data_IF_076461758842
#
_entry.id   IF_076461758842
#
_cell.length_a   1.000
_cell.length_b   1.000
_cell.length_c   1.000
_cell.angle_alpha   90.00
_cell.angle_beta   90.00
_cell.angle_gamma   90.00
#
_symmetry.space_group_name_H-M   'P 1'
#
loop_
_entity.id
_entity.type
_entity.pdbx_description
1 polymer ?
#
# COMPACT_ATOMS: atom_id res chain seq x y z
N UNK A 1 15.83 -6.21 21.61
CA UNK A 1 15.95 -5.20 20.62
C UNK A 1 14.81 -5.66 19.64
N UNK A 2 14.53 -7.36 19.71
CA UNK A 2 13.20 -8.09 19.77
C UNK A 2 12.11 -7.04 20.60
N UNK A 3 11.92 -7.08 21.96
CA UNK A 3 10.89 -6.66 22.49
C UNK A 3 10.55 -5.67 22.20
N UNK A 4 11.35 -4.34 21.56
CA UNK A 4 10.68 -3.14 21.18
C UNK A 4 9.81 -3.09 19.73
N UNK A 5 10.50 -3.88 18.97
CA UNK A 5 9.95 -4.43 17.89
C UNK A 5 8.72 -4.72 18.06
N UNK A 6 8.31 -6.38 19.17
CA UNK A 6 7.02 -6.91 19.33
C UNK A 6 6.41 -5.57 19.66
N UNK A 7 7.05 -4.44 20.50
CA UNK A 7 6.37 -3.95 21.33
C UNK A 7 5.28 -2.70 19.95
N UNK A 8 5.93 -2.11 19.01
CA UNK A 8 5.84 -1.31 17.67
C UNK A 8 5.16 -1.90 16.85
N UNK A 9 5.29 -3.65 16.37
CA UNK A 9 4.15 -4.33 15.56
C UNK A 9 2.58 -4.51 16.51
N UNK A 10 2.82 -4.76 18.06
CA UNK A 10 1.80 -4.83 18.38
C UNK A 10 0.75 -3.36 18.44
N UNK A 11 1.49 -2.27 18.25
CA UNK A 11 0.73 -0.95 18.17
C UNK A 11 0.50 -0.71 17.37
N UNK A 12 1.32 -0.54 15.45
CA UNK A 12 0.75 -0.52 14.56
C UNK A 12 -0.23 -1.40 14.52
N UNK A 13 -0.25 -2.46 14.43
CA UNK A 13 -1.13 -3.77 13.83
C UNK A 13 -2.61 -3.56 15.18
N UNK A 14 -2.51 -2.47 15.77
CA UNK A 14 -3.70 -2.68 16.27
C UNK A 14 -5.01 -2.48 16.48
N UNK A 15 -5.10 -1.39 15.08
CA UNK A 15 -6.12 -1.20 14.24
C UNK A 15 -6.08 -2.17 13.27
N UNK A 16 -5.05 -2.92 12.45
CA UNK A 16 -4.94 -3.92 11.74
C UNK A 16 -6.03 -4.78 11.35
N UNK A 17 -6.91 -4.57 9.99
CA UNK A 17 -7.78 -5.87 10.20
C UNK A 17 -7.15 -7.01 9.71
N UNK A 18 -7.24 -7.56 10.51
CA UNK A 18 -7.24 -8.89 10.53
C UNK A 18 -7.99 -9.60 9.28
N UNK A 19 -7.09 -9.54 8.39
CA UNK A 19 -8.30 -10.07 7.12
C UNK A 19 -6.24 -11.48 6.77
N UNK A 20 -7.11 -12.89 7.41
CA UNK A 20 -6.68 -13.82 7.24
C UNK A 20 -6.79 -14.46 6.01
N UNK A 21 -6.43 -14.41 4.67
CA UNK A 21 -6.31 -15.29 3.39
C UNK A 21 -6.35 -16.54 3.74
N UNK A 22 -6.88 -17.17 2.84
CA UNK A 22 -7.27 -18.57 2.56
C UNK A 22 -6.59 -19.25 1.55
N UNK A 23 -6.00 -20.32 1.78
CA UNK A 23 -5.88 -20.92 0.08
C UNK A 23 -7.40 -21.05 -0.51
N UNK A 24 -7.38 -21.03 -1.57
CA UNK A 24 -8.72 -20.55 -2.54
C UNK A 24 -9.46 -19.21 -2.20
N UNK A 25 -8.95 -18.51 -1.64
CA UNK A 25 -9.60 -17.02 -1.73
C UNK A 25 -9.24 -16.15 -3.31
N UNK A 26 -10.14 -15.77 -3.73
CA UNK A 26 -10.25 -14.55 -5.00
C UNK A 26 -9.72 -13.41 -4.41
N UNK A 27 -8.83 -12.79 -4.88
CA UNK A 27 -7.80 -11.86 -4.44
C UNK A 27 -7.25 -11.05 -6.04
N UNK A 28 -7.06 -9.98 -6.07
CA UNK A 28 -6.35 -8.86 -7.05
C UNK A 28 -5.12 -9.39 -7.07
N UNK A 29 -5.18 -9.67 -8.12
CA UNK A 29 -3.63 -9.86 -8.78
C UNK A 29 -2.54 -8.58 -9.00
N UNK A 30 -1.57 -8.22 -8.76
CA UNK A 30 -0.54 -7.45 -9.39
C UNK A 30 0.45 -8.18 -10.12
N UNK A 31 0.54 -7.71 -11.37
CA UNK A 31 1.36 -7.85 -12.79
C UNK A 31 2.41 -7.36 -12.59
N UNK A 32 3.33 -7.44 -11.91
CA UNK A 32 4.52 -6.62 -11.82
C UNK A 32 5.43 -6.97 -13.43
N UNK A 33 5.18 -8.32 -14.05
CA UNK A 33 5.99 -8.55 -15.72
C UNK A 33 5.48 -7.48 -16.51
N UNK A 34 5.85 -6.16 -16.79
CA UNK A 34 4.99 -5.54 -17.57
C UNK A 34 6.19 -4.70 -17.94
N UNK A 35 6.36 -4.20 -19.32
CA UNK A 35 7.66 -4.07 -19.94
C UNK A 35 7.95 -2.65 -19.60
N UNK A 36 7.26 -1.77 -18.60
CA UNK A 36 7.87 -0.49 -18.07
C UNK A 36 7.56 -0.55 -16.61
N UNK A 37 8.54 0.27 -15.98
CA UNK A 37 8.04 0.30 -14.40
C UNK A 37 6.68 1.13 -13.79
N UNK A 38 6.13 1.60 -14.78
CA UNK A 38 4.95 2.35 -14.68
C UNK A 38 3.25 1.21 -15.33
N UNK A 39 3.85 0.47 -15.47
CA UNK A 39 2.63 -0.71 -16.06
C UNK A 39 2.12 -1.81 -15.18
N UNK A 40 2.49 -1.94 -13.40
CA UNK A 40 1.64 -2.32 -12.98
C UNK A 40 0.07 -2.34 -12.69
N UNK A 41 -0.40 -3.44 -12.95
CA UNK A 41 -2.00 -3.75 -13.12
C UNK A 41 -2.42 -4.81 -12.43
N UNK A 42 -3.73 -3.92 -11.56
CA UNK A 42 -4.50 -5.14 -11.13
C UNK A 42 -5.28 -5.65 -11.78
N UNK A 43 -5.14 -7.25 -11.73
CA UNK A 43 -6.08 -8.24 -12.54
C UNK A 43 -6.63 -9.44 -12.07
N UNK A 44 -7.80 -8.98 -12.14
CA UNK A 44 -8.73 -9.90 -11.89
C UNK A 44 -8.90 -11.01 -10.49
N UNK A 45 -9.78 -12.01 -10.22
CA UNK A 45 -9.63 -12.91 -9.02
C UNK A 45 -8.74 -13.80 -9.25
N UNK A 46 -7.14 -13.66 -9.08
CA UNK A 46 -6.46 -14.68 -9.00
C UNK A 46 -6.71 -15.64 -7.32
N UNK A 47 -6.97 -17.01 -7.80
CA UNK A 47 -6.55 -17.60 -6.48
C UNK A 47 -5.71 -17.98 -5.71
N UNK A 48 -5.73 -17.82 -4.56
CA UNK A 48 -4.38 -17.83 -3.14
C UNK A 48 -4.29 -19.34 -3.36
N UNK A 49 -2.89 -19.67 -4.09
CA UNK A 49 -2.70 -21.10 -4.05
C UNK A 49 -1.19 -21.52 -2.37
N UNK A 50 -1.15 -20.33 -1.89
CA UNK A 50 -0.09 -20.12 -1.16
C UNK A 50 0.12 -19.29 -0.22
N UNK A 51 0.19 -19.29 1.28
CA UNK A 51 0.16 -18.07 2.10
C UNK A 51 1.47 -18.07 2.66
N UNK A 52 2.13 -17.03 2.64
CA UNK A 52 3.49 -16.33 2.99
C UNK A 52 3.16 -15.02 3.87
N UNK A 53 3.79 -15.65 4.97
CA UNK A 53 4.03 -14.19 5.95
C UNK A 53 5.45 -13.30 5.45
N UNK A 54 5.26 -12.22 5.96
CA UNK A 54 6.99 -10.96 5.67
C UNK A 54 6.96 -10.60 6.80
N UNK A 55 7.96 -10.44 7.30
CA UNK A 55 8.46 -9.74 8.42
C UNK A 55 9.82 -8.74 7.35
N UNK A 56 9.63 -7.82 7.67
CA UNK A 56 10.68 -6.66 7.22
C UNK A 56 11.74 -6.55 8.45
N UNK A 57 13.28 -6.80 7.86
CA UNK A 57 14.37 -6.12 8.68
C UNK A 57 14.47 -5.13 8.52
N UNK A 58 14.77 -3.65 9.47
CA UNK A 58 15.08 -2.50 9.17
C UNK A 58 16.63 -2.77 9.71
N UNK A 59 16.87 -2.08 8.60
CA UNK A 59 18.61 -1.59 8.44
C UNK A 59 19.19 -0.48 9.72
N UNK A 60 18.27 0.35 10.10
CA UNK A 60 18.11 1.25 11.21
C UNK A 60 16.93 1.80 11.84
N UNK A 61 17.01 1.70 12.82
CA UNK A 61 15.73 2.37 14.36
C UNK A 61 15.64 3.67 13.57
N UNK A 62 15.90 4.58 12.95
CA UNK A 62 15.73 5.75 12.56
C UNK A 62 14.46 6.07 11.50
N UNK A 63 13.60 6.92 12.57
CA UNK A 63 12.95 6.80 12.20
C UNK A 63 13.01 8.17 10.68
N UNK A 64 12.13 8.05 9.46
CA UNK A 64 11.83 8.76 7.99
C UNK A 64 10.82 9.05 7.99
N UNK A 65 10.24 10.39 8.03
CA UNK A 65 9.02 10.99 7.64
C UNK A 65 9.59 12.09 6.48
N UNK A 66 9.07 11.78 5.58
CA UNK A 66 8.43 13.07 4.13
C UNK A 66 6.87 13.70 4.19
N UNK A 67 7.39 15.23 4.17
CA UNK A 67 6.21 15.95 4.02
C UNK A 67 5.30 15.41 2.45
N UNK A 68 4.04 15.09 2.49
CA UNK A 68 3.49 15.09 1.48
C UNK A 68 4.02 16.19 0.61
N UNK A 69 4.15 16.50 -0.96
CA UNK A 69 4.07 17.36 -2.37
C UNK A 69 2.96 18.06 -2.12
N UNK A 70 2.81 19.17 -2.63
CA UNK A 70 1.80 19.92 -2.98
C UNK A 70 1.52 19.57 -4.35
N UNK A 71 -0.23 19.31 -3.73
CA UNK A 71 -0.93 18.45 -5.14
C UNK A 71 -2.00 19.98 -5.31
N UNK A 72 -2.39 20.20 -6.58
CA UNK A 72 -3.83 20.67 -7.49
C UNK A 72 -4.78 20.22 -6.87
N UNK A 73 -6.00 21.03 -6.50
CA UNK A 73 -7.10 20.30 -6.40
C UNK A 73 -7.77 19.48 -7.36
N UNK A 74 -7.28 19.18 -8.71
CA UNK A 74 -7.95 18.17 -9.40
C UNK A 74 -7.02 16.73 -9.10
N UNK A 75 -6.36 16.83 -8.58
CA UNK A 75 -5.22 15.93 -8.14
C UNK A 75 -5.59 15.16 -6.97
N UNK A 76 -6.00 16.09 -5.91
CA UNK A 76 -6.54 15.44 -4.89
C UNK A 76 -7.90 14.98 -4.86
N UNK A 77 -8.73 15.34 -5.69
CA UNK A 77 -10.33 14.78 -5.98
C UNK A 77 -10.16 13.43 -6.69
N UNK A 78 -8.54 12.85 -7.71
CA UNK A 78 -8.68 11.95 -8.05
C UNK A 78 -7.89 10.97 -7.08
N UNK A 79 -7.00 11.45 -5.85
CA UNK A 79 -6.17 10.71 -4.72
C UNK A 79 -7.25 10.46 -3.56
N UNK A 80 -8.31 11.53 -3.63
CA UNK A 80 -9.32 10.70 -2.60
C UNK A 80 -10.35 9.65 -2.91
N UNK A 81 -10.22 9.59 -4.54
CA UNK A 81 -11.39 8.68 -4.96
C UNK A 81 -10.63 7.35 -4.81
N UNK A 82 -9.75 7.34 -4.85
CA UNK A 82 -8.77 5.80 -4.91
C UNK A 82 -8.32 5.54 -3.58
N UNK A 83 -8.48 6.32 -2.85
CA UNK A 83 -8.04 6.20 -1.37
C UNK A 83 -9.75 5.72 -0.85
N UNK A 84 -10.38 6.01 -0.74
CA UNK A 84 -11.77 5.59 -0.77
C UNK A 84 -12.28 4.52 -1.55
N UNK A 85 -12.17 4.16 -2.65
CA UNK A 85 -11.90 2.91 -3.49
C UNK A 85 -11.06 1.58 -2.49
N UNK A 86 -10.02 2.07 -2.05
CA UNK A 86 -8.96 1.35 -1.74
C UNK A 86 -9.19 1.15 -0.15
N UNK A 87 -9.99 1.87 0.61
CA UNK A 87 -10.38 1.75 1.80
C UNK A 87 -11.58 0.98 1.73
N UNK A 88 -12.74 1.26 0.80
CA UNK A 88 -14.03 0.05 0.48
C UNK A 88 -13.30 -0.99 0.10
N UNK A 89 -12.62 -1.43 -0.77
CA UNK A 89 -12.29 -2.88 -0.88
C UNK A 89 -10.92 -3.76 0.71
N UNK A 90 -11.05 -3.05 1.47
CA UNK A 90 -9.85 -3.19 2.41
C UNK A 90 -8.30 -3.50 2.74
N UNK A 91 -8.06 -2.55 0.86
CA UNK A 91 -6.77 -2.81 0.76
C UNK A 91 -5.88 -1.77 1.52
N UNK A 92 -5.99 -0.87 2.00
CA UNK A 92 -5.79 -0.13 2.81
C UNK A 92 -6.63 0.56 4.16
N UNK A 93 -5.91 1.16 5.60
CA UNK A 93 -6.40 1.15 6.65
C UNK A 93 -5.83 2.68 7.21
N UNK A 94 -6.81 3.56 7.75
CA UNK A 94 -6.10 4.33 8.49
C UNK A 94 -5.66 3.91 9.31
N UNK A 95 -4.01 4.48 10.05
CA UNK A 95 -3.28 4.12 11.24
C UNK A 95 -2.12 5.52 11.22
N UNK A 96 -1.87 5.77 12.54
CA UNK A 96 -1.11 6.50 13.07
C UNK A 96 0.72 5.62 12.54
N UNK A 97 1.53 5.88 11.56
CA UNK A 97 2.31 5.58 11.41
C UNK A 97 4.04 6.40 11.92
N UNK A 98 4.71 5.86 12.12
CA UNK A 98 5.80 6.43 12.42
C UNK A 98 6.79 7.11 11.31
N UNK A 99 6.24 5.99 10.52
CA UNK A 99 6.92 6.69 8.64
C UNK A 99 5.97 6.91 8.02
N UNK A 100 6.34 8.12 7.40
CA UNK A 100 5.16 8.42 5.68
C UNK A 100 6.28 8.99 4.02
N UNK A 101 5.46 8.41 3.81
CA UNK A 101 6.32 9.00 1.83
C UNK A 101 5.69 9.47 1.47
N UNK A 102 5.70 10.51 0.60
CA UNK A 102 4.83 11.37 0.19
C UNK A 102 4.29 10.40 -0.98
N UNK A 103 2.60 10.65 -1.57
CA UNK A 103 2.13 9.90 -2.63
C UNK A 103 2.44 10.85 -3.80
N UNK A 104 2.71 10.26 -4.86
CA UNK A 104 2.93 11.12 -6.04
C UNK A 104 1.80 10.56 -7.23
N UNK A 105 0.79 11.34 -8.28
CA UNK A 105 0.06 11.23 -8.92
C UNK A 105 0.93 10.92 -10.30
N UNK A 106 0.69 9.94 -11.13
CA UNK A 106 1.20 9.67 -12.59
C UNK A 106 -0.13 9.70 -13.14
N UNK A 107 0.00 10.37 -14.28
CA UNK A 107 -1.23 10.99 -15.30
C UNK A 107 -0.24 10.39 -16.77
N UNK A 108 -0.59 9.37 -17.36
CA UNK A 108 -0.31 8.77 -18.50
C UNK A 108 -1.40 9.17 -19.31
N UNK A 109 -1.19 9.48 -21.31
CA UNK A 109 -2.07 9.44 -22.29
C UNK A 109 -2.77 8.42 -22.52
N UNK A 110 -4.12 7.99 -22.46
CA UNK A 110 -4.64 7.27 -22.57
C UNK A 110 -4.74 5.79 -21.09
N UNK A 111 -4.50 6.44 -19.92
CA UNK A 111 -4.61 5.78 -18.97
C UNK A 111 -5.16 6.36 -17.86
N UNK A 112 -5.51 5.64 -16.29
CA UNK A 112 -6.26 5.79 -16.02
C UNK A 112 -5.41 6.56 -14.78
N UNK A 113 -5.20 7.81 -13.80
CA UNK A 113 -4.10 8.12 -13.17
C UNK A 113 -3.84 7.18 -11.97
N UNK A 114 -2.34 6.92 -11.75
CA UNK A 114 -1.72 5.92 -10.83
C UNK A 114 -0.80 6.55 -10.01
N UNK A 115 -1.61 6.03 -8.33
CA UNK A 115 -0.63 6.99 -7.12
C UNK A 115 0.07 5.54 -6.90
N UNK A 116 1.44 6.16 -6.86
CA UNK A 116 3.24 5.72 -6.37
C UNK A 116 3.56 6.45 -5.25
N UNK A 117 4.25 5.73 -4.13
CA UNK A 117 4.47 6.39 -3.25
C UNK A 117 6.14 6.32 -3.65
N UNK A 118 6.62 7.70 -3.45
CA UNK A 118 8.41 7.82 -3.09
C UNK A 118 9.01 7.16 -2.29
N UNK A 119 9.98 5.93 -2.68
CA UNK A 119 11.22 5.58 -1.54
C UNK A 119 11.81 6.68 -0.90
#
# INVERSE_FOLDING_TARGET
MEEVRDMRKKWHDKNAIKREFQQGDAVLVLTLNQPHKLAPQWKGPGIIINLVEHDIDLISDKRVQHKPYRMTNRQNEILKAEIERMLKYKIIEPGPSEYTSPMILVETPGRDPVSITEN
#
